data_IF_564620444860
#
_entry.id   IF_564620444860
#
_cell.length_a   1.000
_cell.length_b   1.000
_cell.length_c   1.000
_cell.angle_alpha   90.00
_cell.angle_beta   90.00
_cell.angle_gamma   90.00
#
_symmetry.space_group_name_H-M   'P 1'
#
loop_
_entity.id
_entity.type
_entity.pdbx_description
1 polymer ?
#
# COMPACT_ATOMS: atom_id res chain seq x y z
N UNK A 1 -8.47 -5.12 -0.43
CA UNK A 1 -9.15 -4.75 0.97
C UNK A 1 -10.39 -4.08 0.62
N UNK A 2 -11.24 -3.64 1.43
CA UNK A 2 -12.40 -2.53 1.56
C UNK A 2 -12.93 -2.07 2.20
N UNK A 3 -11.61 -1.73 3.29
CA UNK A 3 -11.53 -0.48 4.21
C UNK A 3 -11.61 0.75 3.36
N UNK A 4 -11.22 2.04 4.43
CA UNK A 4 -10.12 3.82 3.66
C UNK A 4 -9.10 3.29 2.93
N UNK A 5 -8.29 2.51 4.00
CA UNK A 5 -7.04 2.50 2.96
C UNK A 5 -6.95 1.84 1.53
N UNK A 6 -7.88 0.84 1.37
CA UNK A 6 -8.18 0.20 -0.03
C UNK A 6 -8.83 1.39 -1.01
N UNK A 7 -9.75 2.43 -0.26
CA UNK A 7 -10.78 3.20 -0.85
C UNK A 7 -9.39 4.25 -1.35
N UNK A 8 -8.51 4.95 -0.26
CA UNK A 8 -7.59 5.78 -0.77
C UNK A 8 -6.59 5.30 -1.50
N UNK A 9 -6.46 4.26 -1.63
CA UNK A 9 -5.25 3.43 -2.48
C UNK A 9 -5.72 3.62 -4.25
N UNK A 10 -7.20 3.06 -3.78
CA UNK A 10 -7.77 2.82 -5.31
C UNK A 10 -7.91 4.11 -5.70
N UNK A 11 -8.99 5.36 -5.39
CA UNK A 11 -8.76 6.53 -5.85
C UNK A 11 -7.43 7.05 -6.48
N UNK A 12 -6.40 7.01 -5.35
CA UNK A 12 -5.13 7.95 -6.01
C UNK A 12 -4.41 6.85 -7.29
N UNK A 13 -4.39 5.66 -6.86
CA UNK A 13 -3.97 4.85 -7.88
C UNK A 13 -5.05 5.49 -9.56
N UNK A 14 -6.02 5.41 -9.25
CA UNK A 14 -6.71 5.90 -10.36
C UNK A 14 -6.76 7.21 -11.09
N UNK A 15 -6.51 8.42 -9.83
CA UNK A 15 -6.20 9.84 -10.41
C UNK A 15 -4.79 9.94 -11.31
N UNK A 16 -3.97 9.25 -10.88
CA UNK A 16 -2.59 8.73 -11.13
C UNK A 16 -2.44 8.20 -12.23
N UNK A 17 -3.79 7.57 -13.09
CA UNK A 17 -3.46 6.78 -14.21
C UNK A 17 -3.67 5.18 -14.03
N UNK A 18 -3.26 4.98 -12.89
CA UNK A 18 -3.32 3.44 -12.63
C UNK A 18 -4.75 2.73 -12.97
N UNK A 19 -4.94 1.91 -13.29
CA UNK A 19 -6.19 0.56 -14.11
C UNK A 19 -6.09 -0.37 -12.57
N UNK A 20 -6.89 -0.13 -11.57
CA UNK A 20 -7.51 -0.83 -10.43
C UNK A 20 -8.16 -1.70 -10.37
N UNK A 21 -8.23 -2.92 -10.74
CA UNK A 21 -8.87 -4.42 -11.46
C UNK A 21 -9.14 -5.21 -10.70
N UNK A 22 -8.98 -4.92 -9.15
CA UNK A 22 -9.60 -5.84 -8.14
C UNK A 22 -9.39 -5.02 -6.57
N UNK A 23 -10.52 -5.02 -6.16
CA UNK A 23 -10.75 -4.96 -4.79
C UNK A 23 -11.34 -6.54 -3.96
N UNK A 24 -11.13 -6.52 -2.59
CA UNK A 24 -10.99 -7.74 -2.18
C UNK A 24 -12.32 -7.37 -0.57
N UNK A 25 -13.21 -7.77 -0.48
CA UNK A 25 -14.00 -7.97 1.11
C UNK A 25 -14.00 -9.06 1.87
N UNK A 26 -14.65 -9.32 3.09
CA UNK A 26 -14.89 -10.49 4.05
C UNK A 26 -15.32 -11.17 3.12
N UNK A 27 -15.99 -11.34 2.07
CA UNK A 27 -16.84 -12.16 1.57
C UNK A 27 -16.59 -12.88 -0.23
N UNK A 28 -15.05 -11.89 -0.46
CA UNK A 28 -14.29 -12.69 -1.32
C UNK A 28 -13.71 -11.00 -2.49
N UNK A 29 -13.20 -11.62 -3.63
CA UNK A 29 -12.93 -10.08 -4.62
C UNK A 29 -14.26 -9.85 -5.69
N UNK A 30 -13.81 -8.98 -5.96
CA UNK A 30 -14.36 -8.53 -7.52
C UNK A 30 -13.03 -8.49 -8.50
N UNK A 31 -13.26 -8.69 -9.46
CA UNK A 31 -12.38 -8.73 -10.80
C UNK A 31 -12.94 -7.83 -11.89
N UNK A 32 -12.63 -6.52 -12.34
CA UNK A 32 -13.41 -6.03 -13.53
C UNK A 32 -12.19 -5.32 -14.44
N UNK A 33 -11.85 -5.97 -15.42
CA UNK A 33 -11.15 -5.41 -16.29
C UNK A 33 -11.09 -4.43 -17.21
N UNK A 34 -12.07 -3.62 -17.04
CA UNK A 34 -12.14 -2.40 -17.49
C UNK A 34 -12.07 -1.42 -16.54
N UNK A 35 -11.51 -1.90 -15.30
CA UNK A 35 -11.34 -0.89 -14.20
C UNK A 35 -11.94 -0.23 -13.56
N UNK A 36 -11.69 0.34 -12.18
CA UNK A 36 -12.55 1.00 -11.33
C UNK A 36 -12.33 2.88 -11.75
N UNK A 37 -13.49 3.08 -12.03
CA UNK A 37 -13.63 4.42 -12.21
C UNK A 37 -14.36 5.50 -10.99
N UNK A 38 -14.40 6.45 -11.10
CA UNK A 38 -15.03 7.33 -9.84
C UNK A 38 -16.40 6.98 -9.61
N UNK A 39 -17.64 6.82 -10.49
CA UNK A 39 -18.64 5.93 -10.28
C UNK A 39 -18.78 4.98 -9.77
N UNK A 40 -17.52 3.62 -9.80
CA UNK A 40 -17.75 2.45 -9.33
C UNK A 40 -17.37 2.54 -8.00
N UNK A 41 -15.86 3.20 -7.57
CA UNK A 41 -15.68 3.98 -6.26
C UNK A 41 -17.15 4.13 -5.36
N UNK A 42 -17.45 5.51 -5.52
CA UNK A 42 -18.56 6.33 -5.04
C UNK A 42 -19.57 5.57 -4.92
N UNK A 43 -20.36 4.11 -6.04
CA UNK A 43 -21.29 3.12 -5.76
C UNK A 43 -20.53 2.28 -4.21
N UNK A 44 -19.00 1.65 -4.35
CA UNK A 44 -18.48 0.97 -3.19
C UNK A 44 -18.50 1.48 -2.32
N UNK A 45 -18.18 2.98 -1.89
CA UNK A 45 -18.34 3.86 -0.96
C UNK A 45 -19.46 4.27 -0.19
N UNK A 46 -20.47 3.62 -1.04
CA UNK A 46 -21.73 3.78 -0.72
C UNK A 46 -22.53 2.53 -0.02
N UNK A 47 -21.90 1.48 -0.88
CA UNK A 47 -22.22 0.72 0.05
C UNK A 47 -21.55 -0.14 1.16
N UNK A 48 -20.10 0.04 1.53
CA UNK A 48 -20.02 -0.03 2.93
C UNK A 48 -20.50 1.66 3.62
N UNK A 49 -21.08 2.57 3.50
CA UNK A 49 -21.51 3.61 4.42
C UNK A 49 -22.56 2.87 5.11
N UNK A 50 -23.63 1.87 3.93
CA UNK A 50 -24.98 1.31 4.70
C UNK A 50 -24.77 0.21 5.37
N UNK A 51 -23.58 -0.16 5.79
CA UNK A 51 -23.40 -1.28 6.47
C UNK A 51 -23.02 -2.38 6.07
N UNK A 52 -22.76 -2.89 4.45
CA UNK A 52 -22.63 -3.69 3.74
C UNK A 52 -21.14 -3.41 3.53
N UNK A 53 -20.27 -4.39 4.61
CA UNK A 53 -18.96 -4.78 3.93
C UNK A 53 -18.59 -6.28 3.44
N UNK A 54 -20.10 -5.96 1.90
CA UNK A 54 -19.47 -6.87 0.74
C UNK A 54 -19.35 -6.30 -0.26
N UNK A 55 -18.33 -7.30 -1.01
CA UNK A 55 -18.19 -6.60 -2.42
C UNK A 55 -19.06 -7.18 -3.94
N UNK A 56 -19.74 -8.26 -3.62
CA UNK A 56 -20.23 -8.89 -4.11
C UNK A 56 -21.53 -8.21 -5.27
N UNK A 57 -22.23 -7.17 -4.63
CA UNK A 57 -22.70 -6.15 -4.78
C UNK A 57 -22.51 -5.51 -6.14
N UNK A 58 -21.20 -5.78 -6.39
CA UNK A 58 -20.35 -4.98 -7.81
C UNK A 58 -20.58 -5.31 -8.89
N UNK A 59 -21.00 -6.39 -8.63
CA UNK A 59 -20.81 -7.58 -10.13
C UNK A 59 -22.36 -7.77 -10.67
N UNK A 60 -23.38 -7.70 -9.69
CA UNK A 60 -24.30 -7.24 -10.00
C UNK A 60 -24.64 -5.91 -11.02
N UNK A 61 -24.22 -4.87 -10.40
CA UNK A 61 -24.40 -3.56 -10.94
C UNK A 61 -23.17 -3.23 -12.09
N UNK A 62 -22.42 -4.06 -11.93
CA UNK A 62 -21.26 -3.57 -12.96
C UNK A 62 -20.94 -4.49 -13.97
N UNK A 63 -21.55 -4.95 -15.13
CA UNK A 63 -21.84 -5.66 -16.34
C UNK A 63 -20.59 -5.95 -16.75
N UNK A 64 -19.83 -7.49 -17.07
CA UNK A 64 -18.42 -7.24 -17.11
C UNK A 64 -17.47 -7.46 -16.23
N UNK A 65 -17.60 -7.23 -14.81
CA UNK A 65 -16.71 -7.42 -13.95
C UNK A 65 -17.30 -9.20 -13.09
N UNK A 66 -16.57 -9.89 -12.74
CA UNK A 66 -16.69 -10.91 -11.99
C UNK A 66 -16.80 -10.87 -10.10
N UNK A 67 -17.25 -12.08 -9.64
CA UNK A 67 -17.20 -12.13 -7.98
C UNK A 67 -16.65 -13.42 -7.98
N UNK A 68 -15.64 -13.36 -7.02
CA UNK A 68 -14.94 -14.67 -6.49
C UNK A 68 -15.35 -14.80 -5.18
N UNK A 69 -16.25 -15.78 -4.49
CA UNK A 69 -16.48 -15.62 -3.41
C UNK A 69 -15.58 -16.63 -2.42
N UNK A 70 -15.36 -16.01 -1.40
CA UNK A 70 -14.11 -16.82 -0.37
C UNK A 70 -12.80 -16.58 -1.21
N UNK A 71 -12.38 -15.95 -1.82
CA UNK A 71 -11.33 -16.45 -2.74
C UNK A 71 -10.46 -14.65 -1.99
N UNK A 72 -9.23 -14.72 -2.80
CA UNK A 72 -8.43 -13.70 -2.63
C UNK A 72 -7.59 -13.26 -3.79
N UNK A 73 -7.15 -11.89 -4.32
CA UNK A 73 -7.31 -11.39 -6.10
C UNK A 73 -5.68 -12.08 -6.01
N UNK A 74 -4.99 -12.44 -5.36
CA UNK A 74 -3.29 -12.69 -5.69
C UNK A 74 -3.03 -13.77 -6.84
N UNK A 75 -3.73 -14.17 -7.77
CA UNK A 75 -3.90 -14.94 -8.90
C UNK A 75 -4.11 -14.65 -9.68
N UNK A 76 -4.38 -13.08 -9.78
CA UNK A 76 -4.89 -12.31 -10.99
C UNK A 76 -3.65 -11.86 -11.73
N UNK A 77 -3.66 -11.61 -12.99
CA UNK A 77 -1.99 -10.96 -13.52
C UNK A 77 -2.36 -9.37 -13.35
N UNK A 78 -1.86 -8.80 -12.81
CA UNK A 78 -1.18 -7.40 -12.46
C UNK A 78 0.29 -7.04 -12.95
N UNK A 79 0.14 -5.76 -12.72
CA UNK A 79 1.59 -5.23 -12.85
C UNK A 79 1.80 -4.80 -11.26
N UNK A 80 1.04 -4.31 -10.89
CA UNK A 80 1.59 -4.09 -9.31
C UNK A 80 0.61 -4.36 -8.02
N UNK A 81 0.85 -4.93 -7.14
CA UNK A 81 0.26 -5.48 -6.05
C UNK A 81 0.27 -4.79 -4.88
N UNK A 82 -1.44 -4.52 -4.24
CA UNK A 82 -1.73 -3.28 -3.18
C UNK A 82 -1.92 -4.11 -1.63
N UNK A 83 -1.55 -5.16 -1.26
CA UNK A 83 -2.03 -5.53 0.07
C UNK A 83 -2.71 -4.45 1.09
N UNK A 84 -4.04 -4.15 1.60
CA UNK A 84 -3.82 -3.02 1.98
C UNK A 84 -5.65 -3.28 2.81
N UNK A 85 -5.80 -4.71 3.19
CA UNK A 85 -6.57 -5.06 4.41
C UNK A 85 -6.07 -5.76 6.11
N UNK A 86 -5.79 -6.13 6.14
CA UNK A 86 -5.07 -6.65 7.47
C UNK A 86 -4.09 -7.27 8.05
N UNK A 87 -3.60 -7.66 8.98
CA UNK A 87 -2.00 -8.66 9.22
C UNK A 87 -2.05 -9.88 8.30
N UNK A 88 -1.19 -10.29 7.47
CA UNK A 88 -0.52 -11.33 7.34
C UNK A 88 -1.41 -12.15 6.37
N UNK A 89 -2.36 -11.13 5.16
CA UNK A 89 -3.38 -11.52 4.34
C UNK A 89 -2.78 -12.52 2.86
N UNK A 90 -1.23 -12.30 2.55
CA UNK A 90 -0.68 -12.37 2.16
C UNK A 90 0.01 -13.41 2.58
N UNK A 91 0.15 -15.02 1.96
CA UNK A 91 0.40 -16.16 2.68
C UNK A 91 1.69 -16.17 1.30
N UNK A 92 2.58 -17.61 1.53
CA UNK A 92 3.79 -18.43 1.10
C UNK A 92 3.06 -18.65 -0.24
N UNK A 93 1.81 -18.90 -0.30
CA UNK A 93 1.17 -19.46 -1.23
C UNK A 93 0.94 -18.43 -2.62
N UNK A 94 0.38 -17.39 -2.13
CA UNK A 94 0.04 -16.31 -2.36
C UNK A 94 0.76 -15.62 -3.18
N UNK A 95 2.33 -15.46 -2.88
CA UNK A 95 3.70 -15.15 -2.98
C UNK A 95 3.80 -15.66 -4.37
N UNK A 96 3.69 -17.06 -4.08
CA UNK A 96 4.38 -17.76 -5.63
C UNK A 96 3.42 -17.50 -6.34
N UNK A 97 2.40 -17.22 -6.52
CA UNK A 97 1.73 -16.80 -7.46
C UNK A 97 1.85 -15.43 -7.74
N UNK A 98 2.00 -14.60 -7.28
CA UNK A 98 2.23 -13.07 -7.39
C UNK A 98 3.69 -13.44 -8.28
N UNK A 99 4.99 -13.81 -8.16
CA UNK A 99 6.05 -13.87 -8.45
C UNK A 99 5.59 -14.48 -9.90
N UNK A 100 4.53 -15.70 -9.59
CA UNK A 100 4.84 -16.44 -11.07
C UNK A 100 3.64 -15.31 -12.36
N UNK A 101 3.53 -15.10 -11.73
CA UNK A 101 2.42 -13.80 -12.68
C UNK A 101 3.36 -12.22 -13.08
N UNK A 102 4.34 -12.49 -12.77
CA UNK A 102 5.47 -11.41 -13.40
C UNK A 102 5.43 -10.14 -12.16
N UNK A 103 4.77 -10.08 -11.57
CA UNK A 103 4.24 -8.94 -11.12
C UNK A 103 5.59 -7.83 -10.59
N UNK A 104 5.24 -6.42 -11.12
CA UNK A 104 6.54 -5.92 -11.05
C UNK A 104 6.76 -5.17 -9.82
N UNK A 105 5.89 -5.13 -9.00
CA UNK A 105 6.01 -4.60 -7.91
C UNK A 105 4.84 -5.05 -6.66
N UNK A 106 5.34 -5.63 -5.10
CA UNK A 106 4.65 -5.74 -4.26
C UNK A 106 4.58 -4.33 -3.46
N UNK A 107 3.54 -3.25 -2.93
CA UNK A 107 3.73 -2.30 -1.96
C UNK A 107 2.80 -2.42 -0.80
N UNK A 108 3.40 -2.99 0.02
CA UNK A 108 2.41 -3.02 1.34
C UNK A 108 1.80 -1.83 2.03
N UNK A 109 0.39 -1.64 1.95
CA UNK A 109 0.05 -0.09 1.89
C UNK A 109 -1.06 -0.60 3.70
N UNK A 110 -1.27 -1.55 3.60
CA UNK A 110 -1.34 -2.22 5.43
C UNK A 110 -0.65 -2.72 6.18
N UNK A 111 -0.74 -2.54 7.17
CA UNK A 111 0.74 -3.01 8.47
C UNK A 111 0.47 -4.37 8.16
N UNK A 112 1.76 -5.02 8.18
CA UNK A 112 2.38 -6.46 7.81
C UNK A 112 1.58 -7.13 7.59
N UNK A 113 1.00 -6.67 6.18
CA UNK A 113 -0.32 -7.38 5.12
C UNK A 113 0.30 -8.67 4.94
N UNK A 114 1.98 -8.83 4.47
CA UNK A 114 3.01 -10.34 4.00
C UNK A 114 2.99 -11.02 5.24
N UNK A 115 2.64 -12.18 5.01
CA UNK A 115 3.71 -13.04 6.15
C UNK A 115 5.24 -13.46 5.81
N UNK A 116 6.16 -13.65 6.89
CA UNK A 116 7.61 -13.41 7.01
C UNK A 116 8.09 -14.32 5.64
N UNK A 117 7.46 -15.65 5.65
CA UNK A 117 7.88 -16.23 4.56
C UNK A 117 7.13 -16.09 2.63
N UNK A 118 6.24 -14.94 3.11
CA UNK A 118 6.15 -14.20 1.96
C UNK A 118 7.48 -13.31 0.96
N UNK A 119 7.52 -12.19 2.34
CA UNK A 119 8.05 -11.40 1.96
C UNK A 119 9.94 -12.01 1.63
N UNK A 120 10.03 -13.36 1.92
CA UNK A 120 11.44 -13.74 1.59
C UNK A 120 11.87 -14.26 0.71
N UNK A 121 10.10 -14.82 0.16
CA UNK A 121 10.03 -15.35 -1.28
C UNK A 121 9.93 -14.45 -2.36
N UNK A 122 9.46 -13.09 -1.90
CA UNK A 122 9.86 -11.89 -2.87
C UNK A 122 11.35 -11.32 -3.10
N UNK A 123 11.76 -10.99 -1.52
CA UNK A 123 13.30 -10.93 -2.06
C UNK A 123 14.24 -11.68 -2.41
N UNK A 124 13.79 -13.35 -2.40
CA UNK A 124 14.41 -14.28 -3.02
C UNK A 124 13.82 -14.27 -4.76
N UNK A 125 13.35 -13.67 -4.84
CA UNK A 125 12.92 -13.60 -6.17
C UNK A 125 13.62 -12.49 -7.07
N UNK A 126 14.17 -11.47 -5.78
CA UNK A 126 14.27 -9.97 -6.55
C UNK A 126 13.19 -9.63 -6.98
N UNK A 127 11.93 -9.99 -6.69
CA UNK A 127 11.01 -8.97 -7.14
C UNK A 127 11.06 -7.66 -5.89
N UNK A 128 10.87 -6.49 -6.44
CA UNK A 128 10.39 -5.00 -5.88
C UNK A 128 9.45 -5.65 -4.62
N UNK A 129 9.75 -5.22 -3.19
CA UNK A 129 8.74 -5.57 -2.37
C UNK A 129 8.81 -4.25 -1.61
N UNK A 130 8.29 -3.68 -1.34
CA UNK A 130 8.47 -2.19 -0.24
C UNK A 130 7.59 -2.50 0.89
N UNK A 131 7.63 -2.46 2.25
CA UNK A 131 7.02 -2.74 3.34
C UNK A 131 6.46 -1.78 3.97
N UNK A 132 5.36 -2.47 4.53
CA UNK A 132 4.29 -1.45 5.45
C UNK A 132 4.44 0.16 5.57
N UNK A 133 5.81 -0.28 6.91
CA UNK A 133 6.67 0.74 7.52
C UNK A 133 6.58 2.44 7.03
N UNK A 134 7.64 1.58 4.89
CA UNK A 134 7.86 2.66 4.20
C UNK A 134 6.43 3.42 3.42
N UNK A 135 5.64 2.28 2.51
CA UNK A 135 4.53 2.60 1.93
C UNK A 135 3.22 3.68 2.63
N UNK A 136 3.04 3.10 4.36
CA UNK A 136 1.91 3.38 4.27
C UNK A 136 2.50 4.80 5.79
N UNK A 137 3.72 5.34 5.75
CA UNK A 137 3.73 6.48 6.36
C UNK A 137 3.50 7.89 5.85
N UNK A 138 2.52 7.76 5.17
CA UNK A 138 1.58 8.79 4.61
C UNK A 138 0.64 9.57 5.66
N UNK A 139 0.11 8.42 5.99
CA UNK A 139 -1.10 8.26 7.11
C UNK A 139 -0.69 8.79 8.27
N UNK A 140 0.64 8.71 8.68
CA UNK A 140 0.88 9.13 9.91
C UNK A 140 1.95 10.08 10.01
N UNK A 141 2.08 10.41 8.73
CA UNK A 141 2.79 12.10 8.32
C UNK A 141 1.84 12.35 8.48
N UNK A 142 0.33 12.90 8.08
CA UNK A 142 0.13 13.56 8.01
C UNK A 142 -1.17 13.87 9.07
N UNK A 143 -1.36 13.29 9.88
CA UNK A 143 -1.21 13.56 11.40
C UNK A 143 -0.22 13.73 12.49
N UNK A 144 0.86 13.84 11.70
CA UNK A 144 2.01 14.34 12.11
C UNK A 144 1.94 16.06 12.08
N UNK A 145 1.17 16.09 10.97
CA UNK A 145 1.16 17.83 10.27
C UNK A 145 -0.17 18.45 10.82
N UNK A 146 -1.05 17.67 11.04
CA UNK A 146 -2.18 18.32 11.79
C UNK A 146 -2.05 18.35 13.08
N UNK A 147 -1.04 17.85 14.02
CA UNK A 147 -0.88 17.87 15.63
C UNK A 147 0.55 19.67 14.95
N UNK A 148 0.87 19.72 13.86
CA UNK A 148 1.74 21.02 13.77
C UNK A 148 0.75 22.10 13.55
N UNK A 149 -0.36 21.95 12.86
CA UNK A 149 -1.34 23.11 12.60
C UNK A 149 -1.89 23.60 13.85
N UNK A 150 -2.45 22.25 14.66
CA UNK A 150 -2.74 22.73 15.68
C UNK A 150 -1.97 23.50 16.85
N UNK A 151 -0.86 23.17 16.74
CA UNK A 151 0.64 23.86 17.86
C UNK A 151 0.61 25.11 17.31
N UNK A 152 0.77 25.38 16.44
CA UNK A 152 0.56 26.74 15.64
C UNK A 152 -0.47 27.64 15.85
N UNK A 153 -1.86 27.45 15.89
CA UNK A 153 -2.98 27.67 15.75
C UNK A 153 -3.33 28.38 14.05
N UNK A 154 -2.79 27.14 13.13
CA UNK A 154 -2.91 27.87 12.00
C UNK A 154 -3.41 27.07 11.16
N UNK A 155 -4.47 27.46 9.71
CA UNK A 155 -4.49 26.94 8.89
C UNK A 155 -3.83 26.58 7.89
N UNK A 156 -3.24 25.95 7.17
CA UNK A 156 -2.59 25.35 6.10
C UNK A 156 -3.59 24.21 5.26
N UNK A 157 -3.46 25.25 4.01
CA UNK A 157 -4.62 24.58 2.25
C UNK A 157 -4.00 23.26 2.55
N UNK A 158 -5.05 22.49 1.75
CA UNK A 158 -5.09 21.24 1.27
C UNK A 158 -3.60 20.82 0.37
N UNK A 159 -3.32 22.17 -0.23
CA UNK A 159 -2.25 22.40 -1.69
C UNK A 159 -1.13 22.00 -0.57
N UNK A 160 -0.78 22.87 0.29
CA UNK A 160 0.64 22.83 1.61
C UNK A 160 0.64 21.49 2.20
N UNK A 161 -0.73 20.93 2.90
CA UNK A 161 -0.27 19.61 3.28
C UNK A 161 -0.01 18.40 1.93
N UNK A 162 -0.31 18.77 0.86
CA UNK A 162 0.12 17.56 -0.27
C UNK A 162 1.31 17.72 -0.33
N UNK A 163 1.68 19.20 -0.51
CA UNK A 163 3.14 19.34 -1.01
C UNK A 163 3.95 18.65 -0.04
N UNK A 164 3.57 18.99 1.21
CA UNK A 164 4.29 18.51 2.49
C UNK A 164 4.54 17.23 2.32
N UNK A 165 3.59 16.41 2.57
CA UNK A 165 3.23 14.95 2.05
C UNK A 165 3.90 14.40 1.71
N UNK A 166 3.89 14.80 0.10
CA UNK A 166 4.74 14.60 -1.21
C UNK A 166 6.57 14.45 -0.73
N UNK A 167 7.05 15.11 -0.08
CA UNK A 167 7.86 15.85 0.40
C UNK A 167 8.79 14.58 1.33
N UNK A 168 8.00 14.49 1.92
CA UNK A 168 7.92 13.48 3.31
C UNK A 168 7.68 11.89 2.90
N UNK A 169 7.06 11.73 1.71
CA UNK A 169 7.17 10.43 0.93
C UNK A 169 7.99 10.18 0.13
N UNK A 170 8.57 11.41 -0.61
CA UNK A 170 9.98 11.17 -1.46
C UNK A 170 11.35 10.88 -0.86
N UNK A 171 11.51 11.37 0.65
CA UNK A 171 12.54 11.45 1.13
C UNK A 171 12.77 10.19 1.75
N UNK A 172 11.16 9.25 2.13
CA UNK A 172 11.24 7.95 2.53
C UNK A 172 11.82 7.26 1.20
N UNK A 173 11.43 7.09 0.32
CA UNK A 173 11.64 6.37 -1.05
C UNK A 173 13.17 6.46 -1.15
N UNK A 174 14.05 7.51 -1.15
CA UNK A 174 14.91 8.08 -1.09
C UNK A 174 16.18 7.44 -0.31
N UNK A 175 15.41 7.26 0.96
CA UNK A 175 16.17 6.86 2.11
C UNK A 175 16.29 5.24 1.44
N UNK A 176 15.38 4.73 1.21
CA UNK A 176 14.76 3.19 1.57
C UNK A 176 16.06 2.72 -0.21
N UNK A 177 16.19 3.93 -0.99
CA UNK A 177 16.68 3.31 -2.04
C UNK A 177 18.46 3.19 -1.80
N UNK A 178 18.30 4.38 -1.00
CA UNK A 178 20.27 5.02 -0.59
C UNK A 178 20.51 3.68 0.37
N UNK A 179 20.18 3.00 0.90
CA UNK A 179 20.24 1.87 2.16
C UNK A 179 20.19 0.38 1.16
N UNK A 180 19.00 0.20 0.56
CA UNK A 180 18.36 -0.93 -0.27
C UNK A 180 19.43 -1.25 -1.34
N UNK A 181 19.90 -0.62 -2.15
CA UNK A 181 20.51 -0.77 -3.52
C UNK A 181 21.69 -1.65 -3.07
N UNK A 182 21.92 -2.99 -3.72
CA UNK A 182 22.81 -4.20 -3.84
C UNK A 182 23.76 -3.79 -4.67
N UNK A 183 24.96 -4.60 -5.01
CA UNK A 183 26.00 -4.55 -6.15
C UNK A 183 25.43 -4.58 -7.46
N UNK A 184 24.76 -5.47 -7.92
CA UNK A 184 24.08 -6.36 -8.67
C UNK A 184 23.10 -5.25 -9.21
N UNK A 185 22.51 -4.21 -8.64
CA UNK A 185 21.87 -2.81 -8.99
C UNK A 185 20.18 -3.39 -8.32
N UNK A 186 19.87 -4.33 -7.71
CA UNK A 186 18.50 -4.57 -7.00
C UNK A 186 18.01 -3.82 -6.00
N UNK A 187 17.19 -3.09 -5.57
CA UNK A 187 16.49 -2.20 -4.55
C UNK A 187 15.86 -2.97 -3.58
N UNK A 188 16.65 -3.66 -2.35
CA UNK A 188 15.91 -4.20 -1.49
C UNK A 188 15.36 -3.27 -0.56
N UNK A 189 14.17 -2.85 -0.65
CA UNK A 189 13.24 -1.71 0.15
C UNK A 189 12.92 -2.28 1.53
N UNK A 190 12.99 -3.24 1.81
CA UNK A 190 12.84 -4.05 3.22
C UNK A 190 14.23 -3.62 3.86
N UNK A 191 14.92 -4.02 3.71
CA UNK A 191 16.55 -3.74 4.09
C UNK A 191 16.69 -2.22 4.32
N UNK A 192 16.60 -1.83 2.99
CA UNK A 192 16.86 0.26 3.05
C UNK A 192 16.06 0.95 4.35
N UNK A 193 14.47 0.43 4.04
CA UNK A 193 13.91 0.72 5.14
C UNK A 193 14.33 0.68 6.76
N UNK A 194 14.86 -0.56 6.66
CA UNK A 194 14.93 -1.03 8.74
C UNK A 194 16.26 -0.27 8.84
N UNK A 195 17.22 -0.04 7.83
CA UNK A 195 19.00 0.30 7.76
C UNK A 195 18.60 2.26 8.27
N UNK A 196 17.36 2.95 7.50
CA UNK A 196 17.42 4.20 7.37
C UNK A 196 16.52 4.87 8.65
N UNK A 197 15.63 3.65 9.33
CA UNK A 197 14.76 4.23 10.85
C UNK A 197 16.56 3.42 11.46
N UNK A 198 16.90 2.86 11.59
CA UNK A 198 18.34 2.73 12.32
C UNK A 198 18.97 3.82 12.92
N UNK A 199 19.45 4.22 11.68
CA UNK A 199 20.55 5.16 11.33
C UNK A 199 20.34 6.74 12.11
N UNK A 200 18.77 6.69 12.00
CA UNK A 200 18.53 7.95 12.43
C UNK A 200 18.50 7.99 14.17
N UNK A 201 18.41 6.81 14.66
CA UNK A 201 18.19 6.45 16.23
C UNK A 201 19.89 6.48 16.59
N UNK A 202 20.65 5.74 15.48
CA UNK A 202 22.09 5.51 15.75
C UNK A 202 22.92 6.91 15.87
N UNK A 203 22.66 7.92 14.97
CA UNK A 203 23.41 9.21 14.70
C UNK A 203 22.50 10.40 15.95
N UNK A 204 21.63 9.74 16.74
CA UNK A 204 21.19 10.98 17.82
C UNK A 204 21.99 10.47 19.32
N UNK A 205 21.90 8.71 19.07
CA UNK A 205 22.74 8.35 19.70
C UNK A 205 23.99 8.67 20.20
N UNK A 206 25.01 9.07 18.93
CA UNK A 206 26.47 9.18 18.71
C UNK A 206 26.49 10.87 19.17
N UNK A 207 25.26 11.20 18.76
CA UNK A 207 25.65 13.11 18.93
C UNK A 207 25.34 12.89 21.00
N UNK A 208 24.73 12.17 21.04
CA UNK A 208 24.10 12.82 22.79
C UNK A 208 25.45 12.35 23.87
N UNK A 209 26.49 11.09 23.00
CA UNK A 209 27.62 10.18 23.56
C UNK A 209 26.51 8.98 24.67
N UNK A 210 27.21 8.54 25.02
CA UNK A 210 27.32 7.35 26.25
C UNK A 210 27.11 7.88 27.70
N UNK A 211 26.24 8.07 28.50
CA UNK A 211 25.68 8.64 29.20
C UNK A 211 26.01 7.15 30.53
#
# INVERSE_FOLDING_TARGET
GFGNVAWGAATKATELGGKVVTISGPDGYIYDPAGLDAEKIAYMLELRASGNDIVAPYAEKFAGSQFFAGRKPWEQKVDIVLPCATQNEVSLEDAKNIIANKVMMVAEVSNMGCQAEAIDAFIAAKLPYAPGKAVNAGGVAVSGLEMSQDAEHLQWSAKEVDDRLHTIMADIHENCVKYGTQADGYINYMKGANIAGFMKVADAMMAQGII
#
